data_IF_269585948857
#
_entry.id   IF_269585948857
#
_cell.length_a   1.000
_cell.length_b   1.000
_cell.length_c   1.000
_cell.angle_alpha   90.00
_cell.angle_beta   90.00
_cell.angle_gamma   90.00
#
_symmetry.space_group_name_H-M   'P 1'
#
loop_
_entity.id
_entity.type
_entity.pdbx_description
1 polymer ?
#
# COMPACT_ATOMS: atom_id res chain seq x y z
N UNK A 1 4.86 -8.84 -0.75
CA UNK A 1 3.74 -9.91 -0.94
C UNK A 1 3.31 -9.75 -2.11
N UNK A 2 2.56 -10.86 -2.75
CA UNK A 2 2.39 -10.70 -4.63
C UNK A 2 0.81 -10.52 -4.27
N UNK A 3 0.03 -9.28 -4.61
CA UNK A 3 -0.93 -9.66 -5.10
C UNK A 3 -1.89 -9.56 -6.55
N UNK A 4 -1.28 -10.17 -7.03
CA UNK A 4 -1.12 -9.49 -8.61
C UNK A 4 -2.59 -10.17 -9.11
N UNK A 5 -3.03 -11.35 -8.33
CA UNK A 5 -4.56 -12.04 -8.72
C UNK A 5 -5.58 -11.24 -7.72
N UNK A 6 -5.55 -10.20 -7.18
CA UNK A 6 -6.59 -9.28 -6.55
C UNK A 6 -7.23 -8.65 -6.82
N UNK A 7 -8.19 -9.04 -7.13
CA UNK A 7 -9.35 -8.28 -8.01
C UNK A 7 -9.94 -7.04 -7.07
N UNK A 8 -9.30 -5.32 -7.65
CA UNK A 8 -10.19 -4.70 -6.62
C UNK A 8 -11.29 -4.00 -6.98
N UNK A 9 -12.15 -4.72 -8.16
CA UNK A 9 -12.66 -4.23 -8.98
C UNK A 9 -14.24 -3.91 -8.36
N UNK A 10 -14.77 -4.73 -6.85
CA UNK A 10 -15.89 -4.42 -6.12
C UNK A 10 -15.20 -3.99 -4.70
N UNK A 11 -13.84 -3.70 -4.40
CA UNK A 11 -13.27 -3.47 -3.11
C UNK A 11 -13.69 -2.41 -2.50
N UNK A 12 -14.68 -1.86 -1.04
CA UNK A 12 -14.95 -0.70 -0.49
C UNK A 12 -14.49 -0.55 0.79
N UNK A 13 -13.76 -1.99 1.17
CA UNK A 13 -13.14 -1.39 2.57
C UNK A 13 -11.61 -2.81 2.65
N UNK A 14 -10.29 -2.14 2.90
CA UNK A 14 -9.18 -1.98 2.96
C UNK A 14 -8.49 -2.45 4.33
N UNK A 15 -9.95 -1.53 5.23
CA UNK A 15 -8.76 -1.58 6.57
C UNK A 15 -7.71 -2.35 7.30
N UNK A 16 -6.73 -1.93 8.10
CA UNK A 16 -5.95 -2.79 8.77
C UNK A 16 -5.46 -4.27 7.38
N UNK A 17 -5.84 -4.26 6.12
CA UNK A 17 -5.14 -5.47 5.45
C UNK A 17 -3.73 -5.39 5.44
N UNK A 18 -2.61 -4.13 5.75
CA UNK A 18 -1.24 -4.36 6.11
C UNK A 18 -1.34 -3.84 7.30
N UNK A 19 -2.26 -4.13 8.19
CA UNK A 19 -1.26 -3.35 10.02
C UNK A 19 -0.84 -4.74 10.49
N UNK A 20 0.29 -3.96 11.41
CA UNK A 20 0.94 -5.19 12.03
C UNK A 20 1.00 -4.16 14.02
N UNK A 21 0.84 -5.22 14.57
CA UNK A 21 0.47 -4.66 16.02
C UNK A 21 1.75 -4.03 16.25
N UNK A 22 1.70 -2.78 17.47
CA UNK A 22 2.93 -2.50 18.15
C UNK A 22 4.08 -3.40 18.75
N UNK A 23 3.55 -4.46 19.32
CA UNK A 23 4.50 -5.46 19.57
C UNK A 23 5.19 -6.58 19.05
N UNK A 24 4.76 -6.23 17.39
CA UNK A 24 5.27 -6.68 16.40
C UNK A 24 6.20 -5.40 15.63
N UNK A 25 6.34 -4.75 15.86
CA UNK A 25 6.62 -3.13 14.70
C UNK A 25 8.56 -3.85 14.76
N UNK A 26 8.91 -4.36 15.46
CA UNK A 26 10.40 -4.71 15.44
C UNK A 26 10.76 -6.00 14.27
N UNK A 27 9.65 -6.46 14.22
CA UNK A 27 9.56 -7.88 13.33
C UNK A 27 9.04 -7.26 11.57
N UNK A 28 8.97 -6.09 11.60
CA UNK A 28 8.72 -5.56 10.24
C UNK A 28 9.20 -5.94 8.96
N UNK A 29 9.15 -6.70 7.73
CA UNK A 29 9.74 -7.03 6.79
C UNK A 29 8.61 -6.94 5.58
N UNK A 30 7.95 -6.52 5.35
CA UNK A 30 7.11 -6.07 4.12
C UNK A 30 7.36 -5.01 3.46
N UNK A 31 8.07 -5.15 2.39
CA UNK A 31 9.44 -4.00 2.02
C UNK A 31 8.48 -3.90 0.77
N UNK A 32 7.92 -4.73 -0.23
CA UNK A 32 7.24 -4.36 -1.33
C UNK A 32 5.68 -4.98 -1.30
N UNK A 33 4.43 -4.60 -1.86
CA UNK A 33 3.61 -5.36 -2.28
C UNK A 33 2.86 -5.05 -4.46
N UNK A 34 3.13 -6.15 -4.38
CA UNK A 34 3.05 -6.49 -5.87
C UNK A 34 1.44 -6.10 -6.54
N UNK A 35 1.48 -5.78 -7.16
CA UNK A 35 -0.18 -5.77 -7.77
C UNK A 35 -0.13 -6.39 -9.27
N UNK A 36 -1.39 -6.28 -9.74
CA UNK A 36 -1.74 -6.38 -11.45
C UNK A 36 -1.66 -4.61 -11.99
N UNK A 37 -1.88 -4.76 -13.47
CA UNK A 37 -1.93 -4.07 -14.57
C UNK A 37 -3.44 -2.45 -13.97
N UNK A 38 -4.43 -3.57 -13.63
CA UNK A 38 -5.86 -3.26 -13.49
C UNK A 38 -6.19 -2.81 -11.90
N UNK A 39 -5.11 -2.73 -10.99
CA UNK A 39 -5.77 -2.72 -9.68
C UNK A 39 -6.10 -0.87 -9.46
N UNK A 40 -7.45 -0.56 -9.08
CA UNK A 40 -7.76 0.17 -8.56
C UNK A 40 -8.39 0.31 -7.14
N UNK A 41 -8.33 1.86 -6.52
CA UNK A 41 -8.41 1.93 -5.28
C UNK A 41 -9.70 2.65 -5.23
N UNK A 42 -10.23 3.47 -6.48
CA UNK A 42 -11.17 4.32 -6.67
C UNK A 42 -12.43 4.22 -5.94
N UNK A 43 -12.29 3.16 -5.56
CA UNK A 43 -13.95 2.47 -4.96
C UNK A 43 -13.84 2.45 -3.38
N UNK A 44 -12.63 2.78 -3.14
CA UNK A 44 -12.23 2.74 -1.54
C UNK A 44 -13.37 3.51 -0.96
N UNK A 45 -14.19 3.56 0.62
CA UNK A 45 -14.88 4.33 1.31
C UNK A 45 -13.97 4.16 2.66
N UNK A 46 -13.41 2.87 2.63
CA UNK A 46 -12.35 2.35 3.94
C UNK A 46 -11.43 2.24 3.95
N UNK A 47 -10.31 2.72 4.68
CA UNK A 47 -8.86 2.65 4.90
C UNK A 47 -8.31 2.81 5.66
N UNK A 48 -8.71 3.45 6.85
CA UNK A 48 -8.12 3.38 8.37
C UNK A 48 -6.86 2.07 8.07
N UNK A 49 -6.04 2.88 8.62
CA UNK A 49 -4.64 1.97 9.30
C UNK A 49 -4.17 0.96 8.61
N UNK A 50 -4.41 0.88 7.30
CA UNK A 50 -3.63 -0.37 6.24
C UNK A 50 -2.26 -0.19 6.51
N UNK A 51 -1.56 0.52 6.67
CA UNK A 51 0.16 0.54 6.50
C UNK A 51 0.33 0.52 7.98
N UNK A 52 0.12 1.06 9.22
CA UNK A 52 0.21 1.11 10.72
C UNK A 52 1.28 0.11 10.55
N UNK A 53 2.55 0.61 11.66
CA UNK A 53 3.96 0.16 11.73
C UNK A 53 4.59 -0.68 10.15
N UNK A 54 4.32 -0.27 9.28
CA UNK A 54 5.00 -0.74 8.08
C UNK A 54 5.87 -0.01 7.69
N UNK A 55 7.32 0.21 8.30
CA UNK A 55 8.17 1.23 8.39
C UNK A 55 9.18 1.00 7.38
N UNK A 56 9.33 -0.59 6.71
CA UNK A 56 9.99 -0.71 5.23
C UNK A 56 9.52 -0.54 4.53
N UNK A 57 8.21 -0.31 4.18
CA UNK A 57 7.55 -0.14 2.78
C UNK A 57 7.74 0.54 1.77
N UNK A 58 7.79 -0.01 1.20
CA UNK A 58 8.28 0.88 -0.11
C UNK A 58 7.83 1.10 -1.38
N UNK A 59 6.99 2.21 -2.11
CA UNK A 59 6.56 2.36 -3.76
C UNK A 59 7.30 1.25 -4.77
N UNK A 60 7.42 0.84 -6.01
CA UNK A 60 8.17 0.65 -6.86
C UNK A 60 9.14 1.53 -6.91
N UNK A 61 9.03 2.78 -7.29
CA UNK A 61 10.07 3.35 -7.18
C UNK A 61 10.95 4.24 -6.00
N UNK A 62 10.81 3.31 -4.88
CA UNK A 62 11.09 3.93 -3.90
C UNK A 62 10.39 4.95 -2.63
N UNK A 63 9.24 5.50 -3.69
CA UNK A 63 8.45 6.44 -2.38
C UNK A 63 8.12 5.67 -0.73
N UNK A 64 8.60 6.74 0.13
CA UNK A 64 7.77 6.49 0.95
C UNK A 64 7.16 7.33 2.20
N UNK A 65 6.04 7.79 2.95
CA UNK A 65 6.36 8.34 3.93
C UNK A 65 6.87 8.21 5.26
N UNK A 66 7.51 8.95 5.77
CA UNK A 66 8.61 8.86 7.24
C UNK A 66 7.23 8.22 8.15
N UNK A 67 6.31 8.13 8.24
CA UNK A 67 4.94 7.50 9.13
C UNK A 67 4.57 7.03 8.23
N UNK A 68 3.82 5.35 8.16
CA UNK A 68 3.26 5.06 6.87
C UNK A 68 1.90 5.12 7.49
N UNK A 69 1.25 5.19 8.61
CA UNK A 69 -0.22 5.60 9.40
C UNK A 69 -0.68 7.05 8.77
N UNK A 70 0.37 7.77 8.14
CA UNK A 70 -0.31 8.84 7.42
C UNK A 70 -0.69 8.87 5.42
N UNK A 71 -0.59 7.76 5.23
CA UNK A 71 -0.88 7.20 4.03
C UNK A 71 -2.53 8.13 3.82
N UNK A 72 -2.88 8.46 3.10
CA UNK A 72 -4.50 8.64 2.89
C UNK A 72 -4.50 8.11 1.42
N UNK A 73 -5.77 8.60 0.86
CA UNK A 73 -5.97 7.69 -0.44
C UNK A 73 -5.49 8.68 -1.78
N UNK A 74 -4.62 8.97 -1.30
CA UNK A 74 -3.73 9.50 -2.84
C UNK A 74 -2.38 8.48 -2.86
N UNK A 75 -2.02 7.94 -1.49
CA UNK A 75 -1.18 6.98 -1.46
C UNK A 75 -1.17 5.61 -2.05
N UNK A 76 -2.92 5.28 -2.49
CA UNK A 76 -2.98 3.72 -2.43
C UNK A 76 -3.31 3.63 -3.61
N UNK A 77 -2.00 3.71 -4.26
CA UNK A 77 -2.04 3.50 -5.92
C UNK A 77 -0.92 3.15 -6.42
N UNK A 78 0.00 2.85 -7.43
CA UNK A 78 0.91 2.07 -8.27
C UNK A 78 1.76 2.97 -8.34
N UNK A 79 2.91 3.29 -8.11
CA UNK A 79 3.97 3.98 -7.33
C UNK A 79 4.68 4.93 -8.84
N UNK A 80 4.41 5.87 -9.14
CA UNK A 80 4.65 6.86 -10.16
C UNK A 80 5.24 8.51 -9.70
N UNK A 81 5.69 8.31 -9.43
CA UNK A 81 6.61 9.69 -8.15
C UNK A 81 7.15 10.54 -9.30
N UNK A 82 7.35 10.19 -11.03
CA UNK A 82 8.01 11.07 -12.21
C UNK A 82 6.58 11.86 -12.17
N UNK A 83 5.63 11.24 -12.38
CA UNK A 83 4.15 11.71 -12.77
C UNK A 83 4.12 12.24 -10.88
N UNK A 84 4.07 13.19 -10.31
CA UNK A 84 4.10 13.70 -9.26
C UNK A 84 2.79 12.57 -8.35
N UNK A 85 2.99 11.23 -8.56
CA UNK A 85 1.99 10.41 -8.11
C UNK A 85 2.59 9.20 -7.42
N UNK A 86 3.13 9.64 -6.11
CA UNK A 86 3.95 8.45 -5.16
C UNK A 86 2.71 7.45 -4.64
N UNK A 87 2.82 6.09 -4.21
CA UNK A 87 2.28 5.58 -3.64
C UNK A 87 2.58 4.10 -3.39
N UNK A 88 1.87 3.34 -2.57
CA UNK A 88 3.11 2.10 -1.83
C UNK A 88 2.98 0.81 -2.43
N UNK A 89 2.42 1.01 -3.97
CA UNK A 89 2.12 0.07 -4.30
C UNK A 89 2.71 -0.28 -6.09
N UNK A 90 3.69 -1.44 -5.95
CA UNK A 90 4.26 -1.89 -7.00
C UNK A 90 3.72 -3.02 -8.33
N UNK A 91 3.81 -2.21 -9.57
CA UNK A 91 3.24 -3.19 -10.87
C UNK A 91 4.31 -4.56 -10.95
N UNK A 92 3.76 -5.58 -10.71
CA UNK A 92 4.41 -6.82 -11.40
C UNK A 92 4.84 -7.08 -12.75
N UNK A 93 6.31 -7.25 -12.34
CA UNK A 93 7.21 -7.40 -13.38
C UNK A 93 6.57 -8.00 -14.52
#
# INVERSE_FOLDING_TARGET
LNLSNFDTSKVTDMSYIFYLENKDMSKDNLETIYVNNDFDTAKLTVFTGMFINRKKLRGGSGSFLPNPSDADKTWLRIDDPTNGRPGYFTRKP
#
